data_IF_469176786799
#
_entry.id   IF_469176786799
#
_cell.length_a   1.000
_cell.length_b   1.000
_cell.length_c   1.000
_cell.angle_alpha   90.00
_cell.angle_beta   90.00
_cell.angle_gamma   90.00
#
_symmetry.space_group_name_H-M   'P 1'
#
loop_
_entity.id
_entity.type
_entity.pdbx_description
1 polymer ?
#
# COMPACT_ATOMS: atom_id res chain seq x y z
N UNK A 1 20.34 -10.67 0.33
CA UNK A 1 19.23 -11.08 0.01
C UNK A 1 17.92 -10.32 1.15
N UNK A 2 17.06 -10.32 0.06
CA UNK A 2 15.58 -9.72 0.25
C UNK A 2 14.82 -10.64 0.91
N UNK A 3 13.88 -10.29 1.77
CA UNK A 3 12.69 -11.17 2.38
C UNK A 3 11.24 -10.70 2.36
N UNK A 4 10.37 -11.73 1.85
CA UNK A 4 8.66 -11.55 1.50
C UNK A 4 8.27 -12.36 2.36
N UNK A 5 6.58 -11.65 2.45
CA UNK A 5 6.14 -12.58 2.83
C UNK A 5 4.63 -12.07 3.10
N UNK A 6 3.33 -12.68 2.82
CA UNK A 6 2.57 -11.88 3.21
C UNK A 6 1.39 -12.07 4.81
N UNK A 7 1.71 -11.03 5.05
CA UNK A 7 0.93 -10.50 6.88
C UNK A 7 0.01 -10.12 7.40
N UNK A 8 -0.54 -10.03 7.96
CA UNK A 8 -1.81 -9.25 8.67
C UNK A 8 -2.93 -8.87 7.82
N UNK A 9 -2.92 -10.00 6.94
CA UNK A 9 -4.17 -9.27 5.89
C UNK A 9 -5.65 -9.42 6.70
N UNK A 10 -6.25 -11.03 7.03
CA UNK A 10 -7.37 -10.95 7.58
C UNK A 10 -7.30 -10.96 8.95
N UNK A 11 -8.29 -11.13 9.73
CA UNK A 11 -9.17 -11.33 11.14
C UNK A 11 -8.54 -12.95 11.55
N UNK A 12 -9.56 -13.26 10.52
CA UNK A 12 -8.80 -15.15 10.82
C UNK A 12 -7.31 -15.66 11.39
N UNK A 13 -6.59 -14.96 10.48
CA UNK A 13 -4.90 -14.88 10.58
C UNK A 13 -4.38 -14.15 11.36
N UNK A 14 -4.73 -13.26 12.32
CA UNK A 14 -4.85 -12.57 13.45
C UNK A 14 -4.80 -13.66 14.70
N UNK A 15 -6.45 -14.43 14.58
CA UNK A 15 -6.82 -15.06 15.36
C UNK A 15 -5.90 -16.51 15.43
N UNK A 16 -5.32 -17.04 14.42
CA UNK A 16 -4.83 -18.28 14.55
C UNK A 16 -3.43 -17.80 15.22
N UNK A 17 -2.99 -16.58 14.89
CA UNK A 17 -1.47 -16.15 15.19
C UNK A 17 -1.52 -16.35 16.70
N UNK A 18 -2.79 -15.94 17.08
CA UNK A 18 -2.88 -15.41 18.73
C UNK A 18 -3.19 -16.73 19.66
N UNK A 19 -3.49 -17.67 18.38
CA UNK A 19 -3.89 -19.38 19.27
C UNK A 19 -2.71 -20.12 19.07
N UNK A 20 -2.12 -19.74 18.45
CA UNK A 20 -0.82 -20.80 18.23
C UNK A 20 0.29 -20.28 18.88
N UNK A 21 0.67 -18.78 18.80
CA UNK A 21 2.09 -18.41 19.31
C UNK A 21 1.67 -17.53 20.53
N UNK A 22 0.50 -16.95 20.95
CA UNK A 22 0.45 -16.19 21.70
C UNK A 22 0.64 -14.86 21.45
N UNK A 23 0.77 -14.61 20.20
CA UNK A 23 1.27 -13.29 19.54
C UNK A 23 0.52 -12.91 18.27
N UNK A 24 0.33 -11.65 18.14
CA UNK A 24 0.00 -10.80 16.81
C UNK A 24 1.10 -11.26 15.64
N UNK A 25 0.79 -11.14 14.43
CA UNK A 25 1.74 -11.74 13.15
C UNK A 25 2.96 -11.01 13.19
N UNK A 26 2.67 -9.47 13.62
CA UNK A 26 4.22 -8.52 13.72
C UNK A 26 4.88 -8.71 14.90
N UNK A 27 4.14 -9.42 15.54
CA UNK A 27 5.22 -9.37 16.94
C UNK A 27 5.92 -10.82 16.94
N UNK A 28 5.33 -11.70 15.94
CA UNK A 28 6.04 -13.34 15.61
C UNK A 28 7.14 -12.91 14.91
N UNK A 29 7.00 -12.01 13.86
CA UNK A 29 8.41 -11.68 12.62
C UNK A 29 9.49 -10.91 13.38
N UNK A 30 8.74 -9.61 14.52
CA UNK A 30 9.91 -9.27 15.07
C UNK A 30 10.56 -10.43 16.15
N UNK A 31 10.40 -11.30 16.91
CA UNK A 31 10.90 -12.10 17.71
C UNK A 31 12.30 -13.29 17.15
N UNK A 32 11.25 -13.35 15.67
CA UNK A 32 12.62 -14.35 14.60
C UNK A 32 13.26 -13.41 13.69
N UNK A 33 13.28 -12.24 13.89
CA UNK A 33 14.55 -11.52 13.52
C UNK A 33 13.71 -10.87 12.04
N UNK A 34 12.52 -11.29 11.79
CA UNK A 34 12.05 -11.06 10.29
C UNK A 34 11.14 -9.75 10.46
N UNK A 35 11.87 -8.35 10.81
CA UNK A 35 11.47 -7.25 10.55
C UNK A 35 12.89 -6.35 10.22
N UNK A 36 12.90 -5.34 9.39
CA UNK A 36 14.15 -4.81 8.64
C UNK A 36 13.95 -3.98 6.93
N UNK A 37 14.84 -3.21 6.99
CA UNK A 37 14.52 -2.26 5.66
C UNK A 37 14.91 -3.50 4.72
N UNK A 38 15.48 -4.72 4.66
CA UNK A 38 15.80 -5.54 3.73
C UNK A 38 14.28 -6.69 3.74
N UNK A 39 13.32 -6.41 4.49
CA UNK A 39 11.73 -6.68 4.34
C UNK A 39 10.77 -6.42 4.28
N UNK A 40 9.88 -6.85 3.33
CA UNK A 40 8.82 -6.09 3.11
C UNK A 40 7.42 -7.06 2.92
N UNK A 41 6.51 -6.52 3.39
CA UNK A 41 5.02 -7.58 3.34
C UNK A 41 4.06 -7.29 2.83
N UNK A 42 3.05 -8.10 2.18
CA UNK A 42 2.11 -8.43 1.70
C UNK A 42 0.85 -7.39 2.43
N UNK A 43 -0.01 -6.80 2.18
CA UNK A 43 -1.26 -6.50 2.75
C UNK A 43 -1.18 -5.73 3.84
N UNK A 44 -0.67 -6.33 5.07
CA UNK A 44 -0.82 -5.21 5.97
C UNK A 44 -2.10 -4.35 6.82
N UNK A 45 -2.87 -5.01 6.35
CA UNK A 45 -4.42 -4.67 6.77
C UNK A 45 -5.07 -4.29 7.96
N UNK A 46 -4.81 -5.54 9.12
CA UNK A 46 -4.86 -5.63 10.60
C UNK A 46 -3.61 -5.50 11.08
N UNK A 47 -3.31 -3.98 11.42
CA UNK A 47 -2.24 -3.67 12.00
C UNK A 47 -2.79 -2.74 13.20
N UNK A 48 -1.99 -3.28 14.74
CA UNK A 48 -2.50 -2.36 15.90
C UNK A 48 -1.57 -0.81 15.75
N UNK A 49 -1.83 0.01 16.27
CA UNK A 49 -0.73 1.45 15.84
C UNK A 49 0.53 1.36 16.24
N UNK A 50 0.86 0.87 17.37
CA UNK A 50 1.86 0.10 17.98
C UNK A 50 3.06 -0.61 17.13
N UNK A 51 2.23 -1.63 15.98
CA UNK A 51 2.92 -2.48 15.00
C UNK A 51 3.07 -1.39 13.71
N UNK A 52 2.54 -0.46 13.34
CA UNK A 52 2.77 0.53 12.79
C UNK A 52 3.93 1.49 12.64
N UNK A 53 4.26 1.29 14.11
CA UNK A 53 5.38 2.54 14.90
C UNK A 53 6.60 1.16 14.90
N UNK A 54 6.15 0.18 14.97
CA UNK A 54 7.44 -0.77 15.12
C UNK A 54 7.73 -0.95 13.38
N UNK A 55 7.29 -0.97 12.24
CA UNK A 55 7.09 -1.26 11.10
C UNK A 55 8.40 0.15 10.47
N UNK A 56 7.71 1.23 11.46
CA UNK A 56 8.24 2.36 10.42
C UNK A 56 9.69 2.56 11.13
N UNK A 57 10.01 2.00 12.74
CA UNK A 57 11.58 1.98 13.29
C UNK A 57 12.19 1.55 12.60
N UNK A 58 11.33 0.12 12.11
CA UNK A 58 12.57 -0.90 11.52
C UNK A 58 13.07 -0.83 9.68
N UNK A 59 12.15 0.21 9.40
CA UNK A 59 12.14 0.59 8.34
C UNK A 59 11.87 -1.00 7.00
N UNK A 60 10.69 -1.46 7.57
CA UNK A 60 9.75 -2.67 6.85
C UNK A 60 8.82 -2.66 6.19
N UNK A 61 8.64 -2.81 4.83
CA UNK A 61 7.50 -2.35 3.93
C UNK A 61 6.76 -2.73 3.50
N UNK A 62 6.04 -2.47 3.19
CA UNK A 62 4.29 -2.76 2.45
C UNK A 62 4.25 -2.78 0.89
N UNK A 63 3.86 -4.38 0.36
CA UNK A 63 3.20 -3.91 -0.68
C UNK A 63 1.66 -4.09 -0.53
N UNK A 64 1.08 -3.14 -0.64
CA UNK A 64 -0.20 -2.90 -0.64
C UNK A 64 -0.91 -3.62 -1.84
N UNK A 65 -2.04 -4.53 -1.59
CA UNK A 65 -2.72 -5.30 -2.32
C UNK A 65 -4.33 -4.93 -2.87
N UNK A 66 -4.68 -3.56 -3.14
CA UNK A 66 -6.08 -3.23 -2.79
C UNK A 66 -6.83 -3.83 -3.56
N UNK A 67 -6.76 -4.05 -4.96
CA UNK A 67 -8.02 -5.22 -5.69
C UNK A 67 -8.21 -6.44 -5.22
N UNK A 68 -7.18 -7.28 -4.84
CA UNK A 68 -6.72 -8.46 -4.18
C UNK A 68 -7.60 -8.21 -2.57
N UNK A 69 -7.16 -7.00 -1.56
CA UNK A 69 -7.71 -6.49 -0.46
C UNK A 69 -9.43 -6.67 -0.83
N UNK A 70 -9.81 -6.00 -1.87
CA UNK A 70 -11.67 -5.86 -1.59
C UNK A 70 -11.65 -7.09 -2.16
N UNK A 71 -11.43 -8.01 -3.10
CA UNK A 71 -12.06 -9.09 -3.94
C UNK A 71 -12.22 -10.22 -2.23
N UNK A 72 -11.35 -10.44 -1.37
CA UNK A 72 -11.35 -11.53 -0.72
C UNK A 72 -12.00 -10.55 0.45
N UNK A 73 -12.42 -9.20 0.58
CA UNK A 73 -12.76 -8.63 2.15
C UNK A 73 -12.35 -8.93 3.13
N UNK A 74 -10.53 -8.57 2.91
CA UNK A 74 -9.40 -8.53 3.58
C UNK A 74 -9.68 -6.61 4.57
N UNK A 75 -9.93 -5.72 3.98
CA UNK A 75 -10.39 -4.19 4.44
C UNK A 75 -9.07 -3.94 3.49
N UNK A 76 -8.93 -2.37 3.95
CA UNK A 76 -7.97 -1.20 3.70
C UNK A 76 -7.52 -0.90 4.39
N UNK A 77 -5.86 -1.49 4.01
CA UNK A 77 -4.73 -0.93 4.99
C UNK A 77 -4.53 0.36 4.91
N UNK A 78 -4.00 1.20 5.97
CA UNK A 78 -3.82 2.51 6.33
C UNK A 78 -2.17 2.95 5.96
N UNK A 79 -2.46 3.17 4.47
CA UNK A 79 -1.47 3.60 3.98
C UNK A 79 -0.52 4.88 4.43
N UNK A 80 -1.58 5.97 4.85
CA UNK A 80 -1.11 7.27 5.14
C UNK A 80 -0.54 7.41 6.99
N UNK A 81 -1.09 6.22 7.45
CA UNK A 81 -0.38 6.21 8.91
C UNK A 81 0.57 5.34 8.58
N UNK A 82 0.93 4.18 7.82
CA UNK A 82 2.18 3.46 7.85
C UNK A 82 3.12 4.75 7.18
N UNK A 83 2.83 5.49 6.26
CA UNK A 83 3.90 6.48 5.85
C UNK A 83 3.89 6.91 6.84
N UNK A 84 3.11 7.84 7.44
CA UNK A 84 3.50 9.13 8.28
C UNK A 84 4.67 8.27 9.51
N UNK A 85 4.68 6.87 9.55
CA UNK A 85 5.48 6.61 10.90
C UNK A 85 6.74 6.10 9.95
N UNK A 86 6.84 6.29 8.61
CA UNK A 86 8.21 5.98 7.86
C UNK A 86 8.35 4.89 7.73
N UNK A 87 7.20 3.51 7.08
CA UNK A 87 7.46 2.58 6.55
C UNK A 87 7.09 2.77 4.51
N UNK A 88 8.46 2.46 4.12
CA UNK A 88 8.26 2.40 2.78
C UNK A 88 6.99 1.88 2.30
N UNK A 89 6.22 2.49 1.32
CA UNK A 89 5.05 1.94 0.70
C UNK A 89 5.08 1.58 -0.65
N UNK A 90 5.20 0.63 -1.01
CA UNK A 90 4.51 0.48 -2.83
C UNK A 90 2.86 -0.40 -2.73
N UNK A 91 3.14 -0.71 -3.78
CA UNK A 91 1.91 -1.60 -4.58
C UNK A 91 2.13 -2.70 -4.79
N UNK A 92 0.88 -3.96 -5.06
CA UNK A 92 1.29 -4.91 -6.09
C UNK A 92 -0.02 -5.29 -6.04
N UNK A 93 0.19 -6.48 -6.96
CA UNK A 93 -1.03 -6.91 -7.80
C UNK A 93 -1.66 -8.12 -7.19
N UNK A 94 -0.90 -8.88 -6.22
CA UNK A 94 -0.90 -10.35 -5.61
C UNK A 94 -1.28 -11.42 -6.60
N UNK A 95 -1.35 -12.57 -6.50
CA UNK A 95 -1.94 -13.82 -7.39
C UNK A 95 -3.06 -13.38 -8.38
N UNK A 96 -3.28 -14.18 -9.15
CA UNK A 96 -3.82 -14.12 -10.32
C UNK A 96 -5.53 -14.66 -9.71
N UNK A 97 -5.60 -15.64 -8.55
CA UNK A 97 -6.92 -16.00 -8.08
C UNK A 97 -7.47 -14.44 -7.30
N UNK A 98 -6.54 -13.84 -6.70
CA UNK A 98 -7.85 -12.71 -5.95
C UNK A 98 -7.31 -11.14 -6.69
N UNK A 99 -6.85 -11.41 -8.04
CA UNK A 99 -6.83 -10.56 -8.59
C UNK A 99 -6.98 -10.89 -10.44
N UNK A 100 -7.85 -10.70 -11.04
CA UNK A 100 -7.85 -11.06 -12.53
C UNK A 100 -6.73 -10.36 -13.55
N UNK A 101 -6.05 -9.39 -13.29
CA UNK A 101 -5.33 -8.39 -14.59
C UNK A 101 -4.48 -8.00 -13.72
N UNK A 102 -2.76 -8.56 -13.46
CA UNK A 102 -1.45 -7.97 -13.71
C UNK A 102 -1.38 -6.62 -14.13
N UNK A 103 -2.35 -5.37 -13.58
CA UNK A 103 -2.22 -4.07 -14.28
C UNK A 103 -2.47 -3.15 -13.02
N UNK A 104 -1.03 -2.75 -13.18
CA UNK A 104 -0.61 -1.79 -12.34
C UNK A 104 -1.16 -0.48 -12.25
N UNK A 105 -1.87 -0.41 -12.94
CA UNK A 105 -2.21 1.07 -13.05
C UNK A 105 -4.07 0.71 -12.47
N UNK A 106 -4.79 0.26 -12.73
CA UNK A 106 -5.84 0.01 -11.83
C UNK A 106 -5.49 -0.28 -10.27
N UNK A 107 -4.29 -1.03 -9.78
CA UNK A 107 -3.83 -1.34 -8.73
C UNK A 107 -3.78 0.43 -8.47
N UNK A 108 -2.83 1.28 -8.84
CA UNK A 108 -2.32 2.93 -8.41
C UNK A 108 -3.66 3.63 -7.80
N UNK A 109 -4.99 3.53 -9.16
CA UNK A 109 -6.48 3.92 -9.33
C UNK A 109 -6.84 3.49 -7.95
N UNK A 110 -7.09 2.17 -7.80
CA UNK A 110 -7.70 1.55 -6.45
C UNK A 110 -7.13 2.09 -5.38
N UNK A 111 -5.91 1.69 -4.93
CA UNK A 111 -5.62 2.40 -3.95
C UNK A 111 -5.54 4.25 -3.44
N UNK A 112 -5.52 5.09 -4.72
CA UNK A 112 -6.09 5.98 -4.51
C UNK A 112 -7.37 6.04 -3.89
N UNK A 113 -8.59 5.39 -4.80
CA UNK A 113 -9.98 5.75 -4.33
C UNK A 113 -10.00 5.09 -2.82
N UNK A 114 -9.76 3.99 -2.32
CA UNK A 114 -9.70 2.98 -1.28
C UNK A 114 -9.49 4.06 -0.07
N UNK A 115 -7.72 4.86 -0.43
CA UNK A 115 -7.43 5.62 1.05
C UNK A 115 -8.35 6.97 1.21
N UNK A 116 -9.05 7.28 -0.03
CA UNK A 116 -10.25 8.42 0.13
C UNK A 116 -11.00 8.15 0.53
N UNK A 117 -12.21 7.23 0.28
CA UNK A 117 -12.93 6.38 0.93
C UNK A 117 -12.84 5.91 2.33
N UNK A 118 -11.70 5.23 2.67
CA UNK A 118 -11.33 5.22 4.58
C UNK A 118 -11.09 6.21 4.89
N UNK A 119 -10.57 6.96 4.63
CA UNK A 119 -10.59 8.36 5.23
C UNK A 119 -11.57 9.60 5.52
N UNK A 120 -12.56 9.29 3.92
CA UNK A 120 -13.87 9.82 4.53
C UNK A 120 -14.91 9.07 5.20
N UNK A 121 -14.98 7.65 5.24
CA UNK A 121 -15.41 6.92 6.41
C UNK A 121 -15.62 7.01 7.62
N UNK A 122 -14.19 7.26 8.02
CA UNK A 122 -13.45 7.93 9.48
C UNK A 122 -13.89 9.02 9.99
N UNK A 123 -13.98 10.25 9.07
CA UNK A 123 -14.27 11.44 9.07
C UNK A 123 -15.59 11.50 10.13
N UNK A 124 -15.70 12.69 11.30
CA UNK A 124 -16.29 12.40 12.17
C UNK A 124 -16.89 14.04 11.32
N UNK A 125 -18.45 14.09 11.53
CA UNK A 125 -19.38 15.74 11.23
C UNK A 125 -19.02 16.34 12.38
N UNK A 126 -18.85 17.67 11.83
CA UNK A 126 -18.69 19.12 13.12
C UNK A 126 -19.20 19.14 14.17
N UNK A 127 -20.55 18.95 13.71
CA UNK A 127 -22.02 19.21 15.27
C UNK A 127 -21.50 18.00 16.32
N UNK A 128 -20.55 16.44 15.80
CA UNK A 128 -20.49 15.77 16.93
C UNK A 128 -19.28 15.82 16.69
N UNK A 129 -18.74 17.00 17.39
CA UNK A 129 -17.27 17.37 18.11
C UNK A 129 -15.88 16.97 16.94
N UNK A 130 -16.12 16.41 15.97
CA UNK A 130 -15.19 15.97 14.69
C UNK A 130 -14.63 17.46 14.09
N UNK A 131 -13.65 17.03 13.24
CA UNK A 131 -12.73 18.07 12.88
C UNK A 131 -13.61 17.28 11.15
N UNK A 132 -13.96 17.91 10.40
CA UNK A 132 -14.52 17.79 9.21
C UNK A 132 -13.39 18.11 8.14
N UNK A 133 -12.34 16.84 8.30
CA UNK A 133 -11.27 16.54 7.00
C UNK A 133 -11.64 15.51 6.31
N UNK A 134 -12.23 15.91 5.11
CA UNK A 134 -12.55 14.69 4.18
C UNK A 134 -11.84 14.59 3.17
N UNK A 135 -11.93 13.13 2.77
CA UNK A 135 -11.16 12.47 2.64
C UNK A 135 -10.73 12.93 1.14
N UNK A 136 -11.07 13.96 0.97
CA UNK A 136 -10.47 14.06 -0.65
C UNK A 136 -8.49 14.56 -1.06
N UNK A 137 -8.05 14.77 0.29
CA UNK A 137 -7.00 14.98 -0.08
C UNK A 137 -5.99 13.48 0.87
N UNK A 138 -6.52 12.52 1.01
CA UNK A 138 -5.58 11.45 1.61
C UNK A 138 -4.97 10.69 1.12
N UNK A 139 -5.14 10.79 -0.15
CA UNK A 139 -3.82 10.37 -1.24
C UNK A 139 -4.16 11.09 -2.38
N UNK A 140 -2.70 11.86 -3.28
CA UNK A 140 -2.94 12.25 -4.37
C UNK A 140 -2.43 11.37 -5.28
N UNK A 141 -2.76 11.25 -6.78
CA UNK A 141 -2.32 11.07 -8.08
C UNK A 141 -0.41 10.91 -7.92
N UNK A 142 0.00 11.78 -7.42
CA UNK A 142 1.62 11.66 -7.08
C UNK A 142 1.97 10.73 -6.09
N UNK A 143 0.95 10.23 -5.08
CA UNK A 143 1.29 9.31 -4.27
C UNK A 143 1.29 7.90 -4.78
N UNK A 144 0.42 7.49 -5.21
CA UNK A 144 0.24 6.25 -5.93
C UNK A 144 0.71 6.41 -7.27
N UNK A 145 1.58 7.36 -7.92
CA UNK A 145 2.80 7.21 -9.16
C UNK A 145 3.57 6.58 -8.01
N UNK A 146 4.06 7.18 -7.14
CA UNK A 146 5.48 6.70 -6.18
C UNK A 146 5.21 5.60 -5.70
N UNK A 147 4.22 5.45 -5.00
CA UNK A 147 4.16 3.95 -4.32
C UNK A 147 4.56 2.69 -5.89
N UNK A 148 3.74 2.67 -6.62
CA UNK A 148 3.98 2.44 -7.76
C UNK A 148 4.72 2.24 -8.82
N UNK A 149 6.10 2.83 -8.59
CA UNK A 149 6.97 3.14 -8.80
C UNK A 149 8.66 3.16 -7.85
N UNK A 150 8.65 4.31 -7.22
CA UNK A 150 10.36 4.66 -6.40
C UNK A 150 9.92 3.37 -4.97
N UNK A 151 8.59 3.64 -4.75
CA UNK A 151 8.02 3.26 -3.65
C UNK A 151 8.26 1.54 -3.33
N UNK A 152 8.17 0.87 -4.97
CA UNK A 152 8.95 -0.62 -5.65
C UNK A 152 10.34 -0.79 -5.47
N UNK A 153 10.49 0.10 -6.21
CA UNK A 153 12.05 0.26 -6.17
C UNK A 153 13.06 0.02 -5.34
N UNK A 154 12.69 1.01 -4.20
CA UNK A 154 13.10 1.36 -2.42
C UNK A 154 13.04 -0.17 -2.03
N UNK A 155 11.76 -0.77 -2.13
CA UNK A 155 11.78 -2.18 -1.02
C UNK A 155 12.41 -3.46 -1.64
N UNK A 156 12.55 -3.24 -3.39
CA UNK A 156 13.23 -4.16 -3.43
C UNK A 156 14.63 -3.92 -3.70
N UNK A 157 15.34 -2.95 -2.84
CA UNK A 157 16.25 -2.43 -2.91
C UNK A 157 16.91 -1.61 -4.67
N UNK A 158 16.19 -1.51 -5.49
CA UNK A 158 16.79 -1.19 -6.56
C UNK A 158 16.86 0.68 -6.96
N UNK A 159 18.01 0.80 -6.43
CA UNK A 159 18.79 1.86 -5.99
C UNK A 159 18.90 3.12 -7.65
N UNK A 160 19.02 2.32 -8.46
CA UNK A 160 18.68 3.17 -10.01
C UNK A 160 17.63 2.64 -10.57
N UNK A 161 16.69 2.54 -10.37
CA UNK A 161 15.03 2.54 -10.73
C UNK A 161 14.02 3.41 -9.98
N UNK A 162 12.91 3.49 -10.55
CA UNK A 162 11.50 3.58 -9.87
C UNK A 162 11.60 5.32 -10.54
N UNK A 163 12.30 5.99 -10.82
CA UNK A 163 12.49 7.31 -11.32
C UNK A 163 12.89 7.36 -12.57
N UNK A 164 12.44 8.63 -13.62
CA UNK A 164 12.90 9.10 -14.85
C UNK A 164 13.99 10.10 -14.35
N UNK A 165 15.05 10.00 -14.46
CA UNK A 165 16.58 10.66 -13.86
C UNK A 165 17.54 10.42 -15.30
N UNK A 166 18.22 11.82 -15.60
CA UNK A 166 19.81 10.75 -16.32
C UNK A 166 20.67 10.09 -15.22
N UNK A 167 20.89 8.96 -15.62
CA UNK A 167 21.73 8.22 -14.96
C UNK A 167 20.94 6.72 -14.27
N UNK A 168 19.25 7.12 -14.19
CA UNK A 168 18.76 5.74 -13.99
C UNK A 168 18.62 5.01 -15.12
N UNK A 169 18.17 3.42 -14.82
CA UNK A 169 17.84 2.68 -15.59
C UNK A 169 16.65 3.03 -15.73
N UNK A 170 16.29 2.81 -17.70
CA UNK A 170 15.37 3.59 -18.25
C UNK A 170 14.20 2.24 -18.26
N UNK A 171 13.98 1.83 -17.20
CA UNK A 171 12.95 0.89 -17.12
C UNK A 171 11.05 2.21 -16.96
N UNK A 172 10.88 2.12 -18.51
CA UNK A 172 9.82 2.80 -18.80
C UNK A 172 8.10 2.09 -19.17
N UNK A 173 7.40 2.85 -18.55
CA UNK A 173 5.65 2.04 -18.90
C UNK A 173 4.94 3.65 -19.69
N UNK A 174 4.94 2.73 -20.38
CA UNK A 174 4.22 4.31 -21.95
C UNK A 174 2.57 3.95 -22.03
N UNK A 175 1.98 4.90 -21.63
CA UNK A 175 0.43 4.44 -22.08
C UNK A 175 -0.19 5.62 -23.11
N UNK A 176 -0.93 4.54 -24.04
CA UNK A 176 -1.95 5.51 -24.83
C UNK A 176 -3.15 6.10 -24.07
N UNK A 177 -3.34 7.48 -24.46
CA UNK A 177 -4.23 8.16 -23.87
C UNK A 177 -5.65 8.15 -25.10
N UNK A 178 -5.50 7.93 -25.79
CA UNK A 178 -6.30 7.54 -27.06
C UNK A 178 -7.69 6.48 -27.02
N UNK A 179 -7.35 5.83 -26.13
CA UNK A 179 -8.65 4.82 -25.20
C UNK A 179 -9.37 5.46 -25.11
N UNK A 180 -10.82 4.60 -25.13
CA UNK A 180 -12.42 5.20 -24.67
C UNK A 180 -12.03 5.30 -22.55
N UNK A 181 -11.55 4.50 -22.30
CA UNK A 181 -11.73 4.76 -20.39
C UNK A 181 -10.53 6.00 -20.68
N UNK A 182 -10.18 6.32 -21.12
CA UNK A 182 -9.56 8.06 -20.81
C UNK A 182 -10.16 9.12 -21.45
N UNK A 183 -11.71 8.91 -21.76
CA UNK A 183 -12.73 9.91 -22.18
C UNK A 183 -12.89 11.12 -20.76
N UNK A 184 -12.71 12.30 -21.10
CA UNK A 184 -12.95 13.41 -20.17
C UNK A 184 -11.75 13.29 -19.49
N UNK A 185 -10.60 13.07 -19.61
CA UNK A 185 -9.39 13.32 -19.34
C UNK A 185 -9.07 14.55 -19.42
N UNK A 186 -9.22 15.55 -18.55
CA UNK A 186 -8.57 17.09 -19.00
C UNK A 186 -7.42 17.89 -18.74
N UNK A 187 -6.52 16.53 -17.96
CA UNK A 187 -4.86 16.72 -17.53
C UNK A 187 -4.52 15.36 -17.63
N UNK A 188 -3.26 15.33 -18.86
CA UNK A 188 -2.65 14.03 -18.95
C UNK A 188 -1.75 14.01 -17.74
N UNK A 189 -1.28 14.79 -16.86
CA UNK A 189 -0.57 14.40 -15.76
C UNK A 189 -0.83 13.66 -14.54
N UNK A 190 -2.47 13.75 -14.38
CA UNK A 190 -3.06 13.33 -13.56
C UNK A 190 -4.02 11.90 -13.68
N UNK A 191 -4.21 11.40 -15.11
CA UNK A 191 -4.21 10.16 -15.49
C UNK A 191 -3.18 9.36 -15.50
N UNK A 192 -3.04 8.14 -15.92
CA UNK A 192 -4.06 6.81 -15.85
C UNK A 192 -4.77 6.53 -14.66
#
# INVERSE_FOLDING_TARGET
IRLHSHLSETVDYLDAARQKFAMTPVQFCAEHDWLGNDVWFAHLVKLLPEEIALLGRTGTGIAHCPQSNGRLGSGIADLLALEQAGVPVSLGVDGAASNEAADMQSEAHAAWLLQRARKGMLAQPRYAGGTFEGGADAATVEDVVRWGSAGGAQILGLAQSGTLQVGMQADLAIYRLDDPRYFGLHDMAIGP
#
